data_IF_397502741134
#
_entry.id   IF_397502741134
#
_cell.length_a   1.000
_cell.length_b   1.000
_cell.length_c   1.000
_cell.angle_alpha   90.00
_cell.angle_beta   90.00
_cell.angle_gamma   90.00
#
_symmetry.space_group_name_H-M   'P 1'
#
loop_
_entity.id
_entity.type
_entity.pdbx_description
1 polymer ?
#
# COMPACT_ATOMS: atom_id res chain seq x y z
N UNK A 1 14.44 7.64 61.01
CA UNK A 1 13.26 7.46 61.46
C UNK A 1 12.04 6.60 60.16
N UNK A 2 11.94 5.43 60.17
CA UNK A 2 11.39 4.86 62.03
C UNK A 2 9.66 5.34 62.10
N UNK A 3 8.96 4.15 62.00
CA UNK A 3 7.43 4.17 62.23
C UNK A 3 6.98 2.97 61.44
N UNK A 4 6.72 1.95 62.33
CA UNK A 4 5.88 0.54 62.73
C UNK A 4 4.68 1.34 61.97
N UNK A 5 3.34 -0.07 61.86
CA UNK A 5 3.27 -1.46 62.54
C UNK A 5 2.33 -1.88 61.47
N UNK A 6 2.43 -3.43 61.30
CA UNK A 6 1.02 -4.35 61.73
C UNK A 6 -0.07 -3.89 61.96
N UNK A 7 -1.10 -4.57 60.96
CA UNK A 7 -1.71 -6.20 61.83
C UNK A 7 -2.65 -7.06 61.16
N UNK A 8 -2.96 -8.14 61.28
CA UNK A 8 -4.04 -9.16 60.84
C UNK A 8 -4.63 -10.29 59.72
N UNK A 9 -4.16 -10.94 59.55
CA UNK A 9 -4.81 -11.99 58.47
C UNK A 9 -6.36 -12.78 59.13
N UNK A 10 -6.75 -13.64 58.56
CA UNK A 10 -6.68 -14.99 58.47
C UNK A 10 -7.12 -15.66 57.07
N UNK A 11 -6.99 -16.87 57.07
CA UNK A 11 -7.91 -17.99 56.67
C UNK A 11 -8.39 -17.74 55.07
N UNK A 12 -8.31 -19.01 54.50
CA UNK A 12 -7.92 -20.75 53.78
C UNK A 12 -8.53 -20.77 52.53
N UNK A 13 -7.76 -21.84 52.03
CA UNK A 13 -8.34 -22.58 51.45
C UNK A 13 -7.43 -23.49 49.96
N UNK A 14 -8.02 -25.07 50.46
CA UNK A 14 -6.30 -25.80 49.52
C UNK A 14 -7.13 -26.06 48.10
N UNK A 15 -6.67 -25.76 47.21
CA UNK A 15 -6.49 -26.27 45.72
C UNK A 15 -5.46 -27.23 45.43
N UNK A 16 -6.28 -28.92 45.50
CA UNK A 16 -5.77 -30.09 44.68
C UNK A 16 -4.78 -29.91 43.68
N UNK A 17 -3.63 -30.39 43.89
CA UNK A 17 -2.76 -30.61 42.42
C UNK A 17 -3.47 -31.98 41.87
N UNK A 18 -4.38 -32.28 40.84
CA UNK A 18 -4.21 -33.49 40.24
C UNK A 18 -3.07 -34.14 39.52
N UNK A 19 -2.31 -35.18 39.98
CA UNK A 19 -1.27 -36.01 38.99
C UNK A 19 -0.94 -35.46 38.31
N UNK A 20 0.24 -36.05 37.43
CA UNK A 20 1.21 -36.51 36.18
C UNK A 20 0.33 -37.46 36.12
N UNK A 21 -0.09 -38.13 35.10
CA UNK A 21 -0.36 -39.36 34.21
C UNK A 21 0.20 -39.17 33.17
N UNK A 22 1.05 -40.21 32.81
CA UNK A 22 1.88 -40.27 31.63
C UNK A 22 0.94 -40.63 30.42
N UNK A 23 0.27 -39.92 29.29
CA UNK A 23 -0.62 -39.94 28.24
C UNK A 23 -0.69 -38.88 27.35
N UNK A 24 0.34 -40.07 26.06
CA UNK A 24 -0.01 -39.61 24.85
C UNK A 24 0.22 -38.14 24.05
N UNK A 25 1.35 -38.08 23.46
CA UNK A 25 2.05 -36.98 22.87
C UNK A 25 1.31 -37.21 21.14
N UNK A 26 0.22 -36.17 21.48
CA UNK A 26 -0.62 -36.57 20.22
C UNK A 26 0.51 -36.44 18.97
N UNK A 27 0.51 -36.64 17.99
CA UNK A 27 1.09 -36.90 16.73
C UNK A 27 0.49 -36.30 15.80
N UNK A 28 -0.73 -35.91 15.89
CA UNK A 28 -1.76 -34.69 15.63
C UNK A 28 -1.14 -33.21 15.38
N UNK A 29 -0.40 -32.92 16.87
CA UNK A 29 -0.01 -31.42 16.89
C UNK A 29 1.51 -30.64 15.93
N UNK A 30 2.37 -32.37 15.16
CA UNK A 30 3.58 -31.63 14.42
C UNK A 30 3.11 -31.80 12.73
N UNK A 31 1.68 -32.42 12.70
CA UNK A 31 2.10 -32.84 11.19
C UNK A 31 0.87 -31.25 10.75
N UNK A 32 0.43 -30.96 11.57
CA UNK A 32 -0.52 -29.30 11.57
C UNK A 32 0.33 -28.29 11.58
N UNK A 33 1.64 -27.96 11.74
CA UNK A 33 2.25 -27.41 11.94
C UNK A 33 2.96 -26.80 10.48
N UNK A 34 3.52 -28.21 9.98
CA UNK A 34 3.92 -28.50 8.90
C UNK A 34 3.15 -27.97 7.43
N UNK A 35 1.78 -28.32 7.67
CA UNK A 35 0.87 -27.99 6.49
C UNK A 35 0.41 -26.69 6.62
N UNK A 36 0.16 -25.86 7.81
CA UNK A 36 -0.26 -24.49 8.39
C UNK A 36 1.56 -23.73 7.84
N UNK A 37 2.96 -24.27 7.64
CA UNK A 37 3.86 -23.38 6.98
C UNK A 37 3.57 -23.58 6.10
N UNK A 38 3.41 -24.59 5.34
CA UNK A 38 3.18 -25.07 3.18
C UNK A 38 2.38 -23.80 3.38
N UNK A 39 1.15 -24.13 4.19
CA UNK A 39 0.25 -23.18 2.97
C UNK A 39 0.37 -21.29 3.26
N UNK A 40 0.79 -21.57 4.43
CA UNK A 40 1.25 -19.68 4.14
C UNK A 40 2.60 -19.82 3.56
N UNK A 41 3.48 -20.23 3.41
CA UNK A 41 4.52 -20.07 2.37
C UNK A 41 3.78 -19.78 0.76
N UNK A 42 3.10 -21.29 0.47
CA UNK A 42 2.22 -21.02 -0.69
C UNK A 42 1.41 -19.49 -0.97
N UNK A 43 0.70 -19.08 0.05
CA UNK A 43 0.28 -18.10 -0.28
C UNK A 43 0.67 -16.90 -0.37
N UNK A 44 1.89 -16.56 0.15
CA UNK A 44 3.21 -15.39 -0.02
C UNK A 44 3.26 -15.49 -1.35
N UNK A 45 4.10 -17.02 -2.07
CA UNK A 45 4.83 -16.92 -3.18
C UNK A 45 3.69 -16.47 -4.01
N UNK A 46 2.80 -16.48 -4.04
CA UNK A 46 1.38 -16.39 -4.85
C UNK A 46 1.01 -14.46 -4.82
N UNK A 47 1.49 -14.28 -3.32
CA UNK A 47 1.14 -12.83 -3.45
C UNK A 47 2.28 -11.45 -3.72
N UNK A 48 3.40 -12.50 -4.12
CA UNK A 48 4.88 -12.16 -4.16
C UNK A 48 4.83 -11.92 -6.24
N UNK A 49 4.32 -12.88 -6.52
CA UNK A 49 4.17 -13.33 -8.11
C UNK A 49 2.72 -12.11 -8.61
N UNK A 50 2.11 -11.83 -7.98
CA UNK A 50 0.95 -10.81 -8.10
C UNK A 50 1.17 -9.50 -8.02
N UNK A 51 2.09 -9.35 -6.73
CA UNK A 51 2.74 -7.68 -7.36
C UNK A 51 3.64 -7.50 -8.47
N UNK A 52 4.53 -8.88 -8.32
CA UNK A 52 5.65 -8.82 -9.40
C UNK A 52 5.19 -8.49 -10.72
N UNK A 53 3.71 -8.94 -11.08
CA UNK A 53 2.70 -8.89 -12.47
C UNK A 53 2.65 -7.64 -12.74
N UNK A 54 1.88 -6.75 -11.38
CA UNK A 54 1.65 -5.59 -11.18
C UNK A 54 2.58 -4.82 -11.41
N UNK A 55 3.62 -4.76 -10.35
CA UNK A 55 4.78 -3.93 -10.63
C UNK A 55 5.47 -4.37 -12.04
N UNK A 56 5.69 -4.98 -12.72
CA UNK A 56 6.00 -5.32 -13.91
C UNK A 56 4.78 -4.16 -15.13
N UNK A 57 3.76 -4.48 -15.10
CA UNK A 57 2.81 -3.88 -15.62
C UNK A 57 2.85 -1.78 -15.16
N UNK A 58 3.06 -1.47 -14.38
CA UNK A 58 2.98 -0.24 -13.92
C UNK A 58 4.11 0.64 -13.64
N UNK A 59 5.25 -0.36 -14.18
CA UNK A 59 7.03 0.22 -15.01
C UNK A 59 6.48 0.33 -15.92
N UNK A 60 5.79 -0.19 -17.24
CA UNK A 60 5.62 0.04 -18.70
C UNK A 60 4.70 0.75 -18.70
N UNK A 61 3.69 1.39 -18.04
CA UNK A 61 2.58 2.25 -17.97
C UNK A 61 3.29 3.53 -17.62
N UNK A 62 4.62 3.74 -16.75
CA UNK A 62 5.39 5.04 -16.42
C UNK A 62 6.44 4.80 -17.75
N UNK A 63 6.64 4.54 -18.25
CA UNK A 63 7.63 4.40 -19.48
C UNK A 63 6.77 4.96 -20.61
N UNK A 64 5.60 4.19 -20.99
CA UNK A 64 4.78 4.86 -22.02
C UNK A 64 4.34 6.17 -21.76
N UNK A 65 4.11 6.78 -20.41
CA UNK A 65 3.59 7.97 -20.02
C UNK A 65 4.55 8.82 -20.17
N UNK A 66 6.26 8.67 -20.35
CA UNK A 66 7.19 9.35 -20.57
C UNK A 66 6.86 9.66 -21.72
N UNK A 67 6.81 8.59 -22.46
CA UNK A 67 6.98 7.94 -24.33
C UNK A 67 6.26 9.23 -24.82
N UNK A 68 5.41 9.50 -24.33
CA UNK A 68 3.91 10.31 -24.76
C UNK A 68 4.00 11.76 -24.60
N UNK A 69 5.07 12.30 -23.71
CA UNK A 69 5.23 13.82 -23.48
C UNK A 69 6.09 13.74 -24.31
N UNK A 70 7.01 12.71 -24.44
CA UNK A 70 8.31 13.10 -25.17
C UNK A 70 7.24 13.62 -26.55
N UNK A 71 6.55 12.84 -27.04
CA UNK A 71 6.60 12.61 -28.34
C UNK A 71 5.49 13.83 -28.99
N UNK A 72 5.23 14.26 -27.46
CA UNK A 72 3.86 15.94 -27.99
C UNK A 72 4.44 17.21 -28.60
N UNK A 73 3.87 17.76 -29.69
CA UNK A 73 4.86 18.65 -30.51
C UNK A 73 4.21 19.89 -29.49
N UNK A 74 4.07 19.66 -28.09
CA UNK A 74 4.00 21.17 -27.14
C UNK A 74 5.41 21.74 -26.62
N UNK A 75 5.59 22.32 -27.96
CA UNK A 75 7.10 23.19 -27.54
C UNK A 75 6.75 24.74 -27.13
N UNK A 76 7.39 25.39 -26.08
CA UNK A 76 7.16 26.59 -25.86
C UNK A 76 7.51 27.01 -24.35
N UNK A 77 7.03 26.14 -23.18
CA UNK A 77 7.33 26.63 -22.20
C UNK A 77 7.89 25.28 -21.01
N UNK A 78 7.76 24.27 -21.26
CA UNK A 78 7.96 23.58 -20.59
C UNK A 78 8.94 22.42 -21.17
N UNK A 79 10.06 23.11 -21.36
CA UNK A 79 11.26 21.55 -22.05
C UNK A 79 11.91 21.22 -20.55
N UNK A 80 10.97 20.93 -20.05
CA UNK A 80 11.09 19.29 -18.33
C UNK A 80 10.80 18.37 -19.64
N UNK A 81 11.25 17.77 -21.05
CA UNK A 81 10.38 16.45 -21.26
C UNK A 81 10.47 15.35 -20.79
N UNK A 82 11.76 15.11 -19.46
CA UNK A 82 11.62 14.29 -18.86
C UNK A 82 10.83 13.97 -17.89
N UNK A 83 10.52 15.14 -17.17
CA UNK A 83 9.64 15.56 -15.77
C UNK A 83 8.81 15.72 -15.62
N UNK A 84 8.26 16.03 -16.93
CA UNK A 84 6.55 16.16 -16.80
C UNK A 84 6.38 15.06 -16.96
N UNK A 85 6.61 13.96 -17.91
CA UNK A 85 6.28 12.87 -17.72
C UNK A 85 6.50 11.64 -16.59
N UNK A 86 6.72 12.19 -15.52
CA UNK A 86 7.44 11.62 -14.17
C UNK A 86 6.45 12.28 -13.40
N UNK A 87 6.44 14.11 -13.69
CA UNK A 87 5.05 14.29 -12.53
C UNK A 87 3.27 13.39 -13.19
N UNK A 88 3.17 13.17 -14.76
CA UNK A 88 2.32 13.06 -15.05
C UNK A 88 1.64 11.41 -14.18
N UNK A 89 3.22 10.77 -14.24
CA UNK A 89 2.84 8.98 -14.20
C UNK A 89 2.58 9.25 -12.34
N UNK A 90 3.46 10.22 -11.69
CA UNK A 90 3.16 10.10 -10.44
C UNK A 90 1.41 11.06 -9.91
N UNK A 91 1.12 11.89 -10.57
CA UNK A 91 -0.26 12.33 -10.62
C UNK A 91 -1.41 11.78 -10.87
N UNK A 92 -1.50 10.81 -11.47
CA UNK A 92 -1.94 10.03 -12.02
C UNK A 92 -2.03 8.70 -11.37
N UNK A 93 -1.12 8.00 -11.12
CA UNK A 93 -1.13 7.38 -9.56
C UNK A 93 -1.57 7.83 -8.34
N UNK A 94 -1.59 8.63 -7.94
CA UNK A 94 -1.98 9.45 -6.67
C UNK A 94 -3.58 9.80 -7.08
N UNK A 95 -4.15 9.67 -7.98
CA UNK A 95 -5.75 9.94 -8.52
C UNK A 95 -6.01 8.25 -8.25
N UNK A 96 -5.53 7.70 -8.99
CA UNK A 96 -6.06 6.86 -9.45
C UNK A 96 -5.95 5.36 -7.69
N UNK A 97 -5.10 5.76 -6.89
CA UNK A 97 -4.82 5.25 -5.39
C UNK A 97 -6.01 6.19 -4.41
N UNK A 98 -6.22 7.32 -4.52
CA UNK A 98 -7.50 7.75 -3.99
C UNK A 98 -8.78 7.38 -4.36
N UNK A 99 -9.04 6.89 -5.69
CA UNK A 99 -10.12 6.40 -6.19
C UNK A 99 -9.97 5.01 -5.44
N UNK A 100 -9.07 4.30 -5.64
CA UNK A 100 -8.63 2.73 -4.97
C UNK A 100 -8.92 2.52 -3.62
N UNK A 101 -8.51 3.71 -3.13
CA UNK A 101 -8.64 3.31 -1.40
C UNK A 101 -9.97 4.07 -0.52
N UNK A 102 -11.17 4.64 -1.80
CA UNK A 102 -12.41 4.92 -1.09
C UNK A 102 -12.86 3.94 -1.56
N UNK A 103 -12.90 3.41 -3.27
CA UNK A 103 -13.56 2.03 -3.69
C UNK A 103 -13.93 0.64 -2.92
N UNK A 104 -12.62 0.64 -2.73
CA UNK A 104 -11.81 -0.23 -1.10
C UNK A 104 -12.79 -0.41 -0.19
N UNK A 105 -12.92 0.89 0.34
CA UNK A 105 -14.09 1.10 1.59
C UNK A 105 -15.53 0.77 1.53
N UNK A 106 -16.07 0.94 -0.05
CA UNK A 106 -17.08 0.88 -0.68
C UNK A 106 -17.35 -0.60 -0.69
N UNK A 107 -16.19 -1.49 -0.98
CA UNK A 107 -16.89 -2.58 -1.06
C UNK A 107 -16.97 -2.94 0.19
N UNK A 108 -16.32 -2.67 1.42
CA UNK A 108 -16.59 -3.39 2.17
C UNK A 108 -17.96 -2.72 3.42
N UNK A 109 -18.52 -2.11 2.90
CA UNK A 109 -19.74 -1.15 3.27
C UNK A 109 -20.85 -1.37 2.76
N UNK A 110 -20.58 -1.86 1.02
CA UNK A 110 -22.28 -1.79 0.74
C UNK A 110 -22.48 -3.00 -0.49
N UNK A 111 -23.40 -3.56 -0.19
CA UNK A 111 -23.94 -4.93 -0.48
C UNK A 111 -23.73 -5.05 -2.35
N UNK A 112 -24.39 -3.47 -2.75
CA UNK A 112 -24.38 -3.49 -4.49
C UNK A 112 -23.06 -3.74 -4.97
N UNK A 113 -22.26 -2.76 -4.36
CA UNK A 113 -20.87 -2.86 -4.76
C UNK A 113 -20.18 -3.98 -4.98
N UNK A 114 -20.60 -4.93 -4.07
CA UNK A 114 -20.29 -6.26 -3.95
C UNK A 114 -20.68 -7.56 -4.73
N UNK A 115 -21.56 -7.31 -5.62
CA UNK A 115 -22.49 -8.35 -6.19
C UNK A 115 -21.83 -7.82 -7.72
N UNK A 116 -21.28 -7.13 -7.59
CA UNK A 116 -21.20 -6.70 -9.18
C UNK A 116 -19.34 -7.43 -10.17
N UNK A 117 -19.10 -6.98 -11.18
CA UNK A 117 -17.70 -6.31 -11.71
C UNK A 117 -16.61 -6.31 -11.10
N UNK A 118 -16.53 -5.81 -10.07
CA UNK A 118 -15.96 -4.47 -8.43
C UNK A 118 -16.04 -5.92 -7.61
N UNK A 119 -16.48 -7.29 -7.33
CA UNK A 119 -16.27 -8.39 -6.44
C UNK A 119 -14.66 -8.77 -6.95
N UNK A 120 -14.53 -8.65 -8.26
CA UNK A 120 -12.91 -9.24 -8.45
C UNK A 120 -11.73 -8.42 -7.88
N UNK A 121 -12.47 -7.11 -7.30
CA UNK A 121 -11.19 -6.01 -7.23
C UNK A 121 -11.55 -6.15 -4.98
N UNK A 122 -12.27 -6.54 -5.21
CA UNK A 122 -12.36 -7.08 -3.10
C UNK A 122 -11.28 -8.62 -3.18
N UNK A 123 -10.90 -8.88 -4.34
CA UNK A 123 -10.01 -10.24 -3.55
C UNK A 123 -8.54 -9.86 -2.98
N UNK A 124 -8.26 -10.02 -1.93
CA UNK A 124 -6.98 -9.58 -1.55
C UNK A 124 -5.82 -9.56 -2.77
N UNK A 125 -5.70 -10.50 -3.15
CA UNK A 125 -4.64 -10.68 -4.12
C UNK A 125 -4.75 -9.38 -5.43
N UNK A 126 -5.38 -9.02 -5.92
CA UNK A 126 -5.91 -8.54 -6.99
C UNK A 126 -5.81 -7.07 -5.98
N UNK A 127 -6.21 -6.61 -5.38
CA UNK A 127 -6.09 -5.40 -4.45
C UNK A 127 -4.34 -5.05 -4.24
N UNK A 128 -3.74 -6.32 -3.50
CA UNK A 128 -2.38 -6.25 -3.86
C UNK A 128 -1.83 -5.89 -4.84
N UNK A 129 -1.85 -6.62 -5.95
CA UNK A 129 -1.25 -6.39 -7.30
C UNK A 129 -1.56 -4.83 -8.10
N UNK A 130 -2.62 -4.92 -7.74
CA UNK A 130 -2.71 -3.53 -8.14
C UNK A 130 -2.40 -1.95 -7.16
N UNK A 131 -2.37 -2.02 -6.44
CA UNK A 131 -2.46 -1.14 -5.13
C UNK A 131 -0.80 -1.19 -5.00
N UNK A 132 -0.15 -2.23 -4.66
CA UNK A 132 1.21 -2.17 -4.14
C UNK A 132 2.62 -2.66 -5.79
N UNK A 133 1.67 -3.12 -7.04
CA UNK A 133 2.03 -3.70 -7.88
C UNK A 133 2.33 -2.21 -8.95
N UNK A 134 0.95 -2.29 -9.70
CA UNK A 134 0.82 -1.44 -10.38
C UNK A 134 0.82 -0.19 -10.38
N UNK A 135 0.06 0.61 -8.64
CA UNK A 135 0.20 1.90 -8.56
C UNK A 135 1.92 2.25 -8.36
N UNK A 136 2.56 1.05 -7.20
CA UNK A 136 3.58 1.71 -6.76
C UNK A 136 4.75 1.29 -7.32
N UNK A 137 4.50 0.58 -8.67
CA UNK A 137 5.36 0.89 -9.57
C UNK A 137 5.72 2.25 -11.00
N UNK A 138 3.88 2.72 -11.00
CA UNK A 138 3.38 3.31 -11.58
C UNK A 138 3.86 4.74 -11.40
N UNK A 139 3.51 5.28 -10.00
CA UNK A 139 4.57 6.34 -9.31
C UNK A 139 6.03 5.80 -8.55
N UNK A 140 6.69 6.78 -8.92
CA UNK A 140 8.12 6.97 -8.30
C UNK A 140 8.82 8.29 -7.82
N UNK A 141 9.42 7.40 -6.53
CA UNK A 141 10.00 9.12 -5.45
C UNK A 141 11.21 8.78 -6.00
N UNK A 142 12.60 7.79 -6.65
CA UNK A 142 13.41 8.29 -7.08
C UNK A 142 13.76 8.76 -8.10
N UNK A 143 13.24 8.56 -9.54
CA UNK A 143 13.34 9.15 -10.75
C UNK A 143 13.02 11.37 -10.41
N UNK A 144 11.69 11.56 -9.64
CA UNK A 144 11.54 12.56 -8.87
C UNK A 144 12.88 13.28 -7.91
N UNK A 145 13.17 12.51 -7.50
CA UNK A 145 14.84 12.92 -6.76
C UNK A 145 15.87 13.21 -7.42
N UNK A 146 16.16 12.01 -8.55
CA UNK A 146 16.80 12.32 -9.35
C UNK A 146 16.63 13.29 -10.20
N UNK A 147 15.40 13.70 -11.05
CA UNK A 147 15.03 14.64 -12.10
C UNK A 147 15.53 16.26 -10.58
N UNK A 148 14.79 16.15 -9.72
CA UNK A 148 15.05 17.25 -8.75
C UNK A 148 16.53 18.14 -8.49
N UNK A 149 17.14 16.76 -7.91
CA UNK A 149 18.83 16.93 -7.71
C UNK A 149 19.84 17.25 -9.50
N UNK A 150 18.96 17.18 -9.96
CA UNK A 150 19.67 17.59 -11.66
C UNK A 150 19.68 19.04 -12.08
N UNK A 151 18.05 19.37 -11.90
CA UNK A 151 17.75 20.89 -11.41
C UNK A 151 18.55 21.79 -10.33
N UNK A 152 18.75 20.94 -9.18
CA UNK A 152 19.30 21.78 -7.80
C UNK A 152 20.66 22.13 -8.57
N UNK A 153 21.51 21.13 -8.90
CA UNK A 153 22.96 20.94 -9.72
C UNK A 153 23.20 22.26 -10.86
N UNK A 154 22.11 22.45 -11.47
CA UNK A 154 22.48 23.36 -12.44
C UNK A 154 22.28 25.00 -11.71
N UNK A 155 21.69 25.37 -10.95
CA UNK A 155 21.16 26.50 -10.23
C UNK A 155 19.85 26.79 -10.29
N UNK A 156 18.74 26.12 -10.85
CA UNK A 156 17.87 26.28 -11.01
C UNK A 156 16.80 25.56 -9.69
N UNK A 157 17.42 26.07 -8.64
CA UNK A 157 17.01 25.89 -7.21
C UNK A 157 15.17 25.70 -7.02
N UNK A 158 14.89 27.29 -7.75
CA UNK A 158 12.93 27.46 -7.82
C UNK A 158 12.27 26.19 -9.02
N UNK A 159 12.74 25.93 -10.10
CA UNK A 159 12.43 24.69 -10.57
C UNK A 159 12.24 23.34 -10.06
N UNK A 160 13.55 23.20 -9.17
CA UNK A 160 13.66 22.36 -8.42
C UNK A 160 12.46 21.45 -7.42
N UNK A 161 12.42 23.03 -6.45
CA UNK A 161 11.76 22.53 -5.55
C UNK A 161 9.83 23.44 -5.69
N UNK A 162 9.63 23.68 -7.43
CA UNK A 162 8.54 23.42 -7.60
C UNK A 162 8.15 22.39 -8.05
N UNK A 163 8.87 21.69 -8.82
CA UNK A 163 8.71 20.16 -9.57
C UNK A 163 8.58 18.85 -7.85
N UNK A 164 9.53 19.17 -7.09
CA UNK A 164 8.95 18.15 -5.60
C UNK A 164 7.64 19.03 -5.65
N UNK A 165 7.45 20.27 -5.19
CA UNK A 165 5.96 20.61 -4.14
C UNK A 165 4.61 20.33 -5.57
N UNK A 166 4.60 20.08 -6.80
CA UNK A 166 3.72 20.09 -7.06
C UNK A 166 3.27 18.44 -7.52
N UNK A 167 4.61 17.34 -7.37
CA UNK A 167 4.21 16.11 -6.86
C UNK A 167 3.72 15.93 -5.62
N UNK A 168 4.56 16.24 -4.74
CA UNK A 168 3.81 16.32 -3.48
C UNK A 168 2.42 16.84 -3.22
N UNK A 169 2.33 17.97 -3.04
CA UNK A 169 0.88 19.21 -2.87
C UNK A 169 -0.43 19.12 -3.98
N UNK A 170 0.16 18.73 -5.33
CA UNK A 170 -0.94 18.19 -6.52
C UNK A 170 -1.28 16.73 -6.25
N UNK A 171 -0.55 15.97 -5.68
CA UNK A 171 -0.57 14.74 -6.18
C UNK A 171 -1.53 14.31 -4.71
N UNK A 172 -1.33 14.66 -3.68
CA UNK A 172 -2.46 14.81 -2.09
C UNK A 172 -3.62 15.31 -2.45
N UNK A 173 -3.65 16.22 -3.54
CA UNK A 173 -5.35 17.26 -3.55
C UNK A 173 -5.68 16.34 -4.66
N UNK A 174 -5.52 15.64 -5.21
CA UNK A 174 -5.80 15.25 -6.15
C UNK A 174 -6.04 13.49 -6.11
N UNK A 175 -5.38 13.14 -4.89
CA UNK A 175 -5.69 12.11 -4.07
C UNK A 175 -6.96 12.14 -3.55
N UNK A 176 -7.12 13.10 -2.61
CA UNK A 176 -8.59 13.42 -1.98
C UNK A 176 -9.50 13.69 -2.75
N UNK A 177 -9.20 14.42 -3.94
CA UNK A 177 -10.19 15.12 -4.78
C UNK A 177 -10.83 13.54 -5.63
N UNK A 178 -9.92 12.52 -5.75
CA UNK A 178 -10.75 11.36 -6.89
C UNK A 178 -11.46 10.36 -5.41
N UNK A 179 -10.79 10.66 -4.40
CA UNK A 179 -11.43 9.74 -3.09
C UNK A 179 -13.01 10.37 -2.89
N UNK A 180 -13.26 11.66 -2.87
CA UNK A 180 -14.13 12.18 -2.76
C UNK A 180 -15.33 12.33 -4.08
N UNK A 181 -14.84 11.77 -5.13
CA UNK A 181 -15.41 11.31 -6.42
C UNK A 181 -16.11 9.97 -6.23
N UNK A 182 -15.28 9.38 -6.04
CA UNK A 182 -15.75 8.37 -5.49
C UNK A 182 -16.82 8.03 -4.29
N UNK A 183 -16.38 8.44 -3.38
CA UNK A 183 -17.08 8.42 -2.45
C UNK A 183 -18.61 8.96 -2.81
N UNK A 184 -19.17 9.91 -3.68
CA UNK A 184 -20.33 10.43 -4.03
C UNK A 184 -21.02 9.32 -4.65
N UNK A 185 -19.94 8.97 -5.61
CA UNK A 185 -20.89 7.94 -6.42
C UNK A 185 -21.07 6.88 -5.72
N UNK A 186 -20.67 5.93 -4.81
CA UNK A 186 -21.04 4.71 -3.61
C UNK A 186 -21.74 5.13 -2.46
N UNK A 187 -21.98 6.15 -2.09
CA UNK A 187 -22.88 6.25 -1.06
C UNK A 187 -24.54 6.99 -1.90
#
# INVERSE_FOLDING_TARGET
MGFEKSRNGPCSDHQKLPKLGPSNVNSSALTGNGENAELSSMTFVSDLFAIALGGSIGAVLRYLITLTVVSAPLSGWLTLHGSVGTTLANLLGCCALGGLFQFSQALVASDWVATGWAASLAHPRTLLAVRIGVLGSLTTFSTLIGETAVFASQGRILASSMLLGINVIAGWCLFWAAAAVVRNWTS
#
